data_IF_874974619861
#
_entry.id   IF_874974619861
#
_cell.length_a   1.000
_cell.length_b   1.000
_cell.length_c   1.000
_cell.angle_alpha   90.00
_cell.angle_beta   90.00
_cell.angle_gamma   90.00
#
_symmetry.space_group_name_H-M   'P 1'
#
loop_
_entity.id
_entity.type
_entity.pdbx_description
1 polymer ?
#
# COMPACT_ATOMS: atom_id res chain seq x y z
N UNK A 1 -11.02 -7.44 4.34
CA UNK A 1 -11.82 -6.26 4.41
C UNK A 1 -10.87 -5.25 3.57
N UNK A 2 -11.91 -4.77 2.35
CA UNK A 2 -11.02 -3.53 1.64
C UNK A 2 -11.45 -2.15 2.44
N UNK A 3 -9.86 -1.44 2.56
CA UNK A 3 -9.88 -0.45 3.10
C UNK A 3 -9.03 0.73 2.01
N UNK A 4 -10.10 1.70 1.54
CA UNK A 4 -9.86 2.69 0.83
C UNK A 4 -9.23 4.22 1.38
N UNK A 5 -7.90 4.25 1.23
CA UNK A 5 -7.75 6.04 1.89
C UNK A 5 -7.40 7.02 0.80
N UNK A 6 -8.12 6.53 -0.98
CA UNK A 6 -7.93 7.30 -1.59
C UNK A 6 -8.57 8.98 -1.55
N UNK A 7 -9.66 8.49 -1.13
CA UNK A 7 -10.79 9.77 -0.95
C UNK A 7 -10.03 11.22 0.02
N UNK A 8 -9.52 9.98 1.39
CA UNK A 8 -8.63 10.98 2.37
C UNK A 8 -7.71 11.40 1.64
N UNK A 9 -6.48 10.98 1.20
CA UNK A 9 -5.69 11.62 0.60
C UNK A 9 -5.96 12.86 -0.65
N UNK A 10 -7.07 12.49 -1.50
CA UNK A 10 -7.64 13.76 -2.30
C UNK A 10 -8.01 14.52 -1.45
N UNK A 11 -8.55 14.48 -0.37
CA UNK A 11 -8.57 15.65 0.83
C UNK A 11 -7.85 16.78 0.89
N UNK A 12 -6.44 15.85 1.19
CA UNK A 12 -5.21 16.11 1.48
C UNK A 12 -4.89 17.05 -0.05
N UNK A 13 -4.77 16.88 -1.15
CA UNK A 13 -4.39 17.40 -2.14
C UNK A 13 -5.54 18.44 -2.27
N UNK A 14 -6.34 18.99 -1.87
CA UNK A 14 -7.47 19.70 -2.28
C UNK A 14 -7.31 20.68 -0.90
N UNK A 15 -6.70 20.64 -0.09
CA UNK A 15 -6.39 21.16 1.39
C UNK A 15 -5.22 22.67 0.85
N UNK A 16 -5.64 23.70 1.61
CA UNK A 16 -5.03 24.71 1.48
C UNK A 16 -3.67 25.15 2.26
N UNK A 17 -3.64 23.76 3.45
CA UNK A 17 -2.38 23.50 4.02
C UNK A 17 -1.89 22.38 3.85
N UNK A 18 -1.78 21.75 2.29
CA UNK A 18 -1.62 20.61 2.01
C UNK A 18 -0.81 19.39 3.18
N UNK A 19 0.97 20.23 3.79
CA UNK A 19 1.36 19.57 4.51
C UNK A 19 0.53 18.95 5.81
N UNK A 20 0.09 20.32 6.44
CA UNK A 20 -0.40 19.93 7.73
C UNK A 20 -1.38 18.86 7.58
N UNK A 21 -2.18 19.05 5.99
CA UNK A 21 -3.32 17.76 6.19
C UNK A 21 -2.53 16.21 5.40
N UNK A 22 -1.75 16.56 5.40
CA UNK A 22 -1.17 15.29 4.70
C UNK A 22 -0.91 14.08 7.17
N UNK A 23 -0.61 15.10 7.51
CA UNK A 23 0.15 14.78 8.94
C UNK A 23 -1.49 14.62 9.48
N UNK A 24 -2.12 15.38 9.45
CA UNK A 24 -3.53 14.79 10.24
C UNK A 24 -4.18 13.55 9.78
N UNK A 25 -3.76 13.41 8.08
CA UNK A 25 -4.23 11.81 7.49
C UNK A 25 -3.36 11.13 8.20
N UNK A 26 -2.29 11.07 7.82
CA UNK A 26 -1.24 10.74 8.74
C UNK A 26 -1.35 9.61 9.92
N UNK A 27 -1.59 10.70 11.16
CA UNK A 27 -2.53 10.21 12.58
C UNK A 27 -3.93 9.43 12.38
N UNK A 28 -4.51 9.43 11.18
CA UNK A 28 -5.98 9.47 11.38
C UNK A 28 -5.19 7.59 10.88
N UNK A 29 -4.74 7.43 10.06
CA UNK A 29 -4.33 6.07 9.62
C UNK A 29 -2.97 5.33 10.19
N UNK A 30 -2.20 6.28 11.45
CA UNK A 30 -0.92 5.97 11.85
C UNK A 30 -0.49 4.40 11.70
N UNK A 31 -1.44 3.60 12.73
CA UNK A 31 -0.81 2.27 12.78
C UNK A 31 -0.47 1.89 11.11
N UNK A 32 -1.31 1.85 10.41
CA UNK A 32 -0.99 1.50 8.51
C UNK A 32 -0.27 2.22 8.23
N UNK A 33 0.11 3.54 8.18
CA UNK A 33 1.10 4.18 7.38
C UNK A 33 2.36 4.38 7.98
N UNK A 34 2.56 3.90 8.94
CA UNK A 34 3.61 3.34 9.75
C UNK A 34 4.67 2.73 9.45
N UNK A 35 3.43 1.41 9.47
CA UNK A 35 4.28 -0.01 9.06
C UNK A 35 4.45 0.10 7.69
N UNK A 36 3.45 0.81 6.83
CA UNK A 36 3.74 0.87 5.50
C UNK A 36 5.66 2.25 5.29
N UNK A 37 5.19 2.89 6.12
CA UNK A 37 6.94 3.60 5.64
C UNK A 37 8.09 3.14 6.49
N UNK A 38 8.04 2.48 7.77
CA UNK A 38 9.09 1.90 8.34
C UNK A 38 9.79 0.53 7.37
N UNK A 39 8.55 0.03 6.37
CA UNK A 39 8.94 -0.98 6.16
C UNK A 39 9.57 -0.85 3.82
N UNK A 40 8.63 0.18 3.42
CA UNK A 40 9.05 0.60 2.76
C UNK A 40 9.97 2.19 2.13
N UNK A 41 9.94 2.94 2.88
CA UNK A 41 10.04 4.54 2.95
C UNK A 41 11.45 4.39 3.59
N UNK A 42 11.17 4.72 4.95
CA UNK A 42 11.87 4.99 5.73
C UNK A 42 11.58 5.37 7.43
N UNK A 43 11.86 5.97 8.12
CA UNK A 43 11.45 6.29 9.50
C UNK A 43 10.33 7.16 8.94
N UNK A 44 9.33 7.24 9.61
CA UNK A 44 8.52 8.35 9.48
C UNK A 44 8.79 9.28 10.57
N UNK A 45 9.75 10.13 11.12
CA UNK A 45 9.87 11.22 11.23
C UNK A 45 11.36 11.87 11.12
N UNK A 46 11.34 13.50 11.38
CA UNK A 46 12.13 13.75 11.03
C UNK A 46 12.56 14.48 9.95
N UNK A 47 13.88 15.24 9.17
CA UNK A 47 13.62 15.96 8.22
C UNK A 47 13.47 15.31 6.80
N UNK A 48 13.60 14.21 6.83
CA UNK A 48 13.49 13.24 5.66
C UNK A 48 12.32 13.13 5.09
N UNK A 49 11.28 12.57 6.71
CA UNK A 49 10.26 12.69 6.29
C UNK A 49 9.42 13.92 6.08
N UNK A 50 9.60 14.63 6.85
CA UNK A 50 9.04 16.32 6.06
C UNK A 50 9.29 16.95 4.63
N UNK A 51 10.64 16.21 3.35
CA UNK A 51 10.91 16.31 2.89
C UNK A 51 10.20 15.52 1.94
N UNK A 52 10.03 14.28 2.18
CA UNK A 52 9.38 13.61 1.31
C UNK A 52 8.04 14.01 0.97
N UNK A 53 6.88 14.07 2.37
CA UNK A 53 5.73 14.87 2.44
C UNK A 53 5.81 15.99 2.12
N UNK A 54 7.00 16.74 1.89
CA UNK A 54 6.33 17.82 0.74
C UNK A 54 6.28 17.66 -0.51
N UNK A 55 6.93 16.74 -1.18
CA UNK A 55 7.19 16.30 -2.10
C UNK A 55 6.01 15.93 -2.98
N UNK A 56 5.70 14.92 -2.24
CA UNK A 56 4.75 13.71 -2.23
C UNK A 56 3.40 14.90 -2.26
N UNK A 57 2.91 15.76 -1.78
CA UNK A 57 1.84 16.41 -1.34
C UNK A 57 1.79 17.74 -2.24
N UNK A 58 2.86 18.47 -2.93
CA UNK A 58 3.12 19.87 -3.59
C UNK A 58 3.04 18.84 -5.47
N UNK A 59 3.60 17.62 -5.59
CA UNK A 59 3.50 17.20 -6.43
C UNK A 59 2.13 17.02 -7.42
N UNK A 60 2.24 17.29 -8.97
CA UNK A 60 0.63 17.78 -9.50
C UNK A 60 0.67 16.48 -10.32
N UNK A 61 -1.07 16.12 -9.55
CA UNK A 61 -1.45 14.46 -9.73
C UNK A 61 -2.80 14.58 -10.05
N UNK A 62 -2.98 15.31 -11.40
CA UNK A 62 -4.19 15.11 -12.58
C UNK A 62 -4.33 13.79 -12.69
N UNK A 63 -3.31 12.75 -12.90
CA UNK A 63 -2.85 11.47 -13.24
C UNK A 63 -4.32 10.72 -12.14
N UNK A 64 -4.22 10.76 -10.78
CA UNK A 64 -5.15 10.21 -10.19
C UNK A 64 -6.35 10.66 -9.82
N UNK A 65 -6.27 11.58 -10.33
CA UNK A 65 -8.36 12.61 -10.52
C UNK A 65 -8.38 12.24 -11.60
N UNK A 66 -7.68 11.65 -12.72
CA UNK A 66 -7.87 10.79 -13.77
C UNK A 66 -8.47 9.57 -13.79
N UNK A 67 -7.49 8.62 -12.93
CA UNK A 67 -7.92 7.28 -12.50
C UNK A 67 -9.34 7.39 -12.25
N UNK A 68 -9.44 8.32 -11.07
CA UNK A 68 -10.50 8.20 -10.19
C UNK A 68 -11.83 8.10 -11.12
N UNK A 69 -11.82 8.91 -12.13
CA UNK A 69 -12.78 9.49 -12.95
C UNK A 69 -13.37 8.39 -14.12
N UNK A 70 -12.24 7.54 -14.34
CA UNK A 70 -12.02 6.74 -15.20
C UNK A 70 -12.06 5.04 -14.99
N UNK A 71 -12.14 4.61 -13.91
CA UNK A 71 -12.06 3.51 -13.12
C UNK A 71 -12.40 3.12 -12.18
N UNK A 72 -13.15 2.42 -11.83
CA UNK A 72 -13.79 1.64 -10.48
C UNK A 72 -12.20 0.53 -9.75
N UNK A 73 -11.51 1.75 -9.01
CA UNK A 73 -10.91 0.51 -8.41
C UNK A 73 -10.81 -0.06 -7.16
N UNK A 74 -12.02 -0.11 -6.57
CA UNK A 74 -12.75 -0.96 -5.72
C UNK A 74 -12.93 -1.77 -6.27
N UNK A 75 -13.96 -2.57 -7.61
CA UNK A 75 -14.42 -3.10 -7.82
C UNK A 75 -12.96 -4.25 -8.89
N UNK A 76 -12.16 -3.45 -8.91
CA UNK A 76 -10.86 -4.37 -9.42
C UNK A 76 -10.27 -4.84 -8.15
N UNK A 77 -9.89 -4.05 -7.32
CA UNK A 77 -9.35 -4.86 -5.81
C UNK A 77 -10.22 -6.20 -5.70
N UNK A 78 -12.04 -5.70 -5.37
CA UNK A 78 -12.69 -6.91 -4.69
C UNK A 78 -12.62 -7.96 -6.09
N UNK A 79 -11.95 -7.77 -7.48
CA UNK A 79 -12.07 -8.80 -8.47
C UNK A 79 -10.98 -9.82 -7.85
N UNK A 80 -9.71 -8.87 -7.28
CA UNK A 80 -8.52 -9.56 -7.19
C UNK A 80 -8.76 -10.15 -5.63
N UNK A 81 -9.63 -9.76 -4.47
CA UNK A 81 -9.60 -10.57 -3.48
C UNK A 81 -10.79 -11.80 -3.83
N UNK A 82 -11.57 -11.97 -4.70
CA UNK A 82 -12.63 -13.22 -5.04
C UNK A 82 -11.72 -14.26 -5.64
N UNK A 83 -10.98 -13.48 -6.94
CA UNK A 83 -10.15 -14.96 -7.31
C UNK A 83 -8.99 -15.32 -6.58
N UNK A 84 -8.68 -14.99 -5.70
CA UNK A 84 -7.53 -15.46 -4.28
C UNK A 84 -8.80 -16.13 -3.62
N UNK A 85 -9.53 -15.81 -3.11
CA UNK A 85 -10.46 -16.93 -2.26
C UNK A 85 -11.03 -17.95 -2.93
N UNK A 86 -10.95 -17.86 -4.31
CA UNK A 86 -11.65 -19.14 -5.27
C UNK A 86 -10.03 -19.56 -5.61
N UNK A 87 -9.21 -19.65 -6.03
CA UNK A 87 -8.14 -20.65 -5.95
C UNK A 87 -7.44 -21.04 -4.75
N UNK A 88 -7.33 -20.11 -3.80
CA UNK A 88 -6.38 -20.60 -2.75
C UNK A 88 -7.50 -21.04 -1.52
N UNK A 89 -8.65 -20.54 -1.05
CA UNK A 89 -9.07 -20.76 -0.04
C UNK A 89 -8.85 -21.38 1.50
N UNK A 90 -8.01 -19.52 1.17
CA UNK A 90 -7.15 -19.32 2.68
C UNK A 90 -8.35 -19.40 4.11
N UNK A 91 -7.24 -20.11 4.67
CA UNK A 91 -7.64 -20.11 6.35
C UNK A 91 -7.45 -19.21 6.92
N UNK A 92 -7.13 -17.72 6.44
CA UNK A 92 -6.39 -16.70 7.22
C UNK A 92 -7.14 -15.67 6.63
N UNK A 93 -7.18 -14.81 7.65
CA UNK A 93 -8.51 -13.39 6.92
C UNK A 93 -7.30 -12.52 6.77
N UNK A 94 -7.44 -11.56 5.68
CA UNK A 94 -6.81 -10.07 5.52
C UNK A 94 -7.15 -9.12 5.15
N UNK A 95 -6.32 -8.23 5.59
CA UNK A 95 -7.12 -6.60 4.47
C UNK A 95 -6.55 -6.37 3.36
N UNK A 96 -7.04 -5.64 2.25
CA UNK A 96 -6.65 -4.99 1.21
C UNK A 96 -6.91 -3.75 1.26
N UNK A 97 -5.82 -2.89 1.19
CA UNK A 97 -5.68 -1.68 1.32
C UNK A 97 -5.10 -0.93 -0.31
N UNK A 98 -6.16 -0.03 -0.39
CA UNK A 98 -5.96 0.90 -1.66
C UNK A 98 -5.57 2.59 -1.26
N UNK A 99 -4.06 2.51 -1.53
CA UNK A 99 -4.08 3.87 -0.78
C UNK A 99 -2.60 4.73 -1.90
N UNK A 100 -2.63 5.97 -2.00
CA UNK A 100 -1.42 6.71 -2.36
C UNK A 100 -0.47 6.79 -1.28
N UNK A 101 0.65 5.91 -1.95
CA UNK A 101 2.39 5.93 -1.09
C UNK A 101 2.63 7.27 -1.29
N UNK A 102 4.58 7.33 -1.64
CA UNK A 102 5.50 8.37 -1.90
C UNK A 102 6.24 7.71 -2.95
N UNK A 103 5.74 7.00 -3.73
CA UNK A 103 6.58 6.58 -4.68
C UNK A 103 7.77 5.29 -4.60
N UNK A 104 8.12 4.54 -3.38
CA UNK A 104 8.47 3.91 -3.15
C UNK A 104 8.23 2.37 -3.41
N UNK A 105 7.17 2.15 -3.45
CA UNK A 105 6.33 0.93 -3.93
C UNK A 105 5.21 1.13 -4.68
N UNK A 106 5.25 0.01 -5.69
CA UNK A 106 3.94 0.01 -6.31
C UNK A 106 2.66 -0.74 -5.78
N UNK A 107 3.11 -2.01 -5.29
CA UNK A 107 2.53 -2.84 -3.89
C UNK A 107 3.12 -3.47 -3.44
N UNK A 108 2.76 -4.16 -2.22
CA UNK A 108 3.71 -4.24 -0.86
C UNK A 108 2.25 -5.34 -0.16
N UNK A 109 2.78 -5.94 0.88
CA UNK A 109 2.43 -6.63 1.97
C UNK A 109 2.72 -6.22 3.19
N UNK A 110 2.35 -6.31 4.48
CA UNK A 110 2.62 -5.78 5.79
C UNK A 110 1.59 -6.90 6.85
N UNK A 111 2.57 -6.67 7.77
CA UNK A 111 2.09 -8.20 8.92
C UNK A 111 1.41 -6.64 10.26
N UNK A 112 0.69 -6.30 10.51
CA UNK A 112 -0.09 -5.38 11.50
C UNK A 112 -0.86 -5.62 13.00
N UNK A 113 -0.51 -6.04 13.49
CA UNK A 113 -1.08 -6.81 15.12
C UNK A 113 -1.17 -8.10 14.75
N UNK A 114 -0.59 -8.60 13.67
CA UNK A 114 -0.94 -10.03 13.46
C UNK A 114 -1.83 -10.19 12.44
N UNK A 115 -2.46 -9.35 11.80
CA UNK A 115 -2.75 -9.32 10.72
C UNK A 115 -2.42 -9.01 9.44
N UNK A 116 -2.59 -9.59 8.30
CA UNK A 116 -2.07 -9.61 6.97
C UNK A 116 -2.79 -8.36 6.01
N UNK A 117 -1.83 -7.72 5.45
CA UNK A 117 -2.66 -6.61 4.72
C UNK A 117 -1.73 -6.51 3.88
N UNK A 118 -2.54 -6.51 3.00
CA UNK A 118 -1.98 -6.32 1.03
C UNK A 118 -2.24 -5.01 0.75
N UNK A 119 -1.47 -4.05 -0.05
CA UNK A 119 -1.77 -3.21 -0.61
C UNK A 119 -1.09 -2.64 -1.71
N UNK A 120 -1.58 -1.56 -2.63
CA UNK A 120 -1.17 -1.19 -4.08
C UNK A 120 -1.33 0.43 -3.44
N UNK A 121 -0.16 0.83 -4.44
CA UNK A 121 -0.17 2.75 -4.62
C UNK A 121 -0.22 2.63 -5.63
N UNK A 122 -1.55 3.43 -5.91
CA UNK A 122 -2.24 3.80 -6.84
C UNK A 122 -1.62 4.84 -7.97
N UNK A 123 -0.73 6.12 -7.16
CA UNK A 123 0.14 6.82 -8.13
C UNK A 123 0.73 5.83 -9.27
N UNK A 124 1.21 4.80 -9.05
CA UNK A 124 2.09 3.49 -10.25
C UNK A 124 0.97 3.07 -11.08
N UNK A 125 -0.34 3.12 -10.50
CA UNK A 125 -1.55 2.39 -11.99
C UNK A 125 -2.22 3.53 -12.42
N UNK A 126 -1.70 4.67 -13.05
CA UNK A 126 -2.33 5.76 -13.63
C UNK A 126 -2.65 5.57 -14.73
N UNK A 127 -1.56 4.64 -15.38
CA UNK A 127 -1.45 4.89 -16.90
C UNK A 127 -0.23 5.69 -17.88
N UNK A 128 0.40 6.54 -16.52
CA UNK A 128 1.58 7.71 -16.81
C UNK A 128 2.38 7.31 -16.51
N UNK A 129 3.45 7.50 -17.20
CA UNK A 129 4.69 7.80 -16.09
C UNK A 129 4.90 9.15 -15.87
N UNK A 130 5.46 8.80 -14.59
CA UNK A 130 5.69 9.48 -13.65
C UNK A 130 7.21 9.85 -12.79
N UNK A 131 7.61 11.18 -12.52
CA UNK A 131 9.09 10.92 -12.41
C UNK A 131 9.15 10.65 -10.64
N UNK A 132 7.66 10.97 -10.05
CA UNK A 132 7.95 10.71 -8.47
C UNK A 132 7.45 8.98 -8.13
N UNK A 133 7.12 8.19 -9.24
CA UNK A 133 6.90 6.65 -9.58
C UNK A 133 8.40 6.38 -10.20
N UNK A 134 9.16 6.99 -10.37
CA UNK A 134 10.56 5.97 -11.04
C UNK A 134 10.49 6.27 -12.56
N UNK A 135 9.29 6.51 -13.05
CA UNK A 135 9.12 6.18 -14.48
C UNK A 135 7.82 5.70 -14.65
N UNK A 136 7.45 4.99 -13.44
CA UNK A 136 6.24 3.76 -13.74
C UNK A 136 5.22 4.22 -13.75
N UNK A 137 4.60 4.20 -15.02
CA UNK A 137 2.72 4.12 -15.41
C UNK A 137 2.00 3.10 -15.79
N UNK A 138 1.94 2.38 -15.01
CA UNK A 138 0.67 1.25 -14.89
C UNK A 138 -0.01 1.06 -15.06
N UNK A 139 -0.59 0.46 -15.98
CA UNK A 139 -2.32 0.20 -16.28
C UNK A 139 -3.02 0.28 -15.60
N UNK A 140 -4.05 0.35 -15.32
CA UNK A 140 -4.79 0.40 -13.99
C UNK A 140 -5.61 -1.00 -13.90
N UNK A 141 -5.68 -1.41 -15.11
CA UNK A 141 -6.29 -3.02 -15.02
C UNK A 141 -5.27 -4.60 -14.63
N UNK A 142 -3.68 -3.81 -14.05
CA UNK A 142 -2.93 -4.39 -13.59
C UNK A 142 -3.32 -4.90 -12.14
N UNK A 143 -4.05 -3.70 -11.04
CA UNK A 143 -4.56 -3.65 -9.96
C UNK A 143 -4.58 -5.03 -9.34
N UNK A 144 -5.93 -5.92 -10.07
CA UNK A 144 -6.14 -6.94 -9.47
C UNK A 144 -4.99 -8.57 -9.49
N UNK A 145 -3.97 -7.55 -10.40
CA UNK A 145 -2.14 -8.72 -10.47
C UNK A 145 -1.74 -8.80 -9.76
N UNK A 146 -1.48 -7.68 -9.03
CA UNK A 146 -0.53 -6.94 -7.97
C UNK A 146 -1.07 -7.20 -6.62
N UNK A 147 -2.59 -7.15 -6.90
CA UNK A 147 -3.20 -7.38 -5.46
C UNK A 147 -2.99 -8.71 -5.09
N UNK A 148 -3.28 -9.44 -6.24
CA UNK A 148 -3.89 -11.39 -6.30
C UNK A 148 -2.12 -11.71 -5.63
N UNK A 149 -0.96 -10.88 -5.94
CA UNK A 149 0.11 -11.14 -5.64
C UNK A 149 0.24 -11.07 -4.35
N UNK A 150 0.76 -10.09 -3.62
CA UNK A 150 0.52 -9.82 -2.68
C UNK A 150 -0.31 -10.18 -1.41
N UNK A 151 -1.24 -10.87 -1.93
CA UNK A 151 -2.60 -11.26 -1.20
C UNK A 151 -1.84 -12.72 -0.91
N UNK A 152 -1.35 -13.41 -1.92
CA UNK A 152 -0.81 -14.56 -1.54
C UNK A 152 0.76 -14.66 -0.82
N UNK A 153 1.55 -13.33 -0.75
CA UNK A 153 2.40 -13.65 -0.02
C UNK A 153 1.74 -13.14 1.53
N UNK A 154 0.82 -12.52 1.86
CA UNK A 154 -0.33 -12.68 3.28
C UNK A 154 -0.48 -13.68 3.97
N UNK A 155 -1.16 -14.46 2.41
CA UNK A 155 -1.51 -15.76 3.29
C UNK A 155 -0.54 -16.82 3.64
N UNK A 156 1.07 -16.63 2.77
CA UNK A 156 1.52 -17.42 3.61
C UNK A 156 2.42 -16.92 4.75
N UNK A 157 2.78 -15.61 4.76
CA UNK A 157 3.14 -15.00 6.00
C UNK A 157 2.05 -15.47 7.21
N UNK A 158 0.84 -15.21 7.10
CA UNK A 158 0.04 -15.03 8.18
C UNK A 158 -0.66 -16.69 8.37
N UNK A 159 -0.39 -17.72 7.40
CA UNK A 159 -0.73 -18.64 7.79
C UNK A 159 -0.32 -19.70 8.74
N UNK A 160 -0.80 -21.09 9.53
CA UNK A 160 -0.69 -21.65 10.41
C UNK A 160 0.37 -22.47 10.72
N UNK A 161 0.60 -22.88 9.11
CA UNK A 161 1.19 -23.82 8.86
C UNK A 161 2.67 -23.27 8.14
N UNK A 162 2.95 -22.05 7.80
CA UNK A 162 4.03 -21.54 7.54
C UNK A 162 4.26 -20.39 8.93
N UNK A 163 3.69 -20.19 9.72
CA UNK A 163 3.96 -19.41 10.61
C UNK A 163 5.18 -20.03 11.64
N UNK A 164 5.50 -21.35 11.58
CA UNK A 164 6.62 -22.06 12.42
C UNK A 164 8.10 -22.31 11.80
N UNK A 165 7.44 -22.39 9.99
CA UNK A 165 8.96 -22.34 9.32
C UNK A 165 9.52 -21.19 9.28
N UNK A 166 9.07 -19.88 9.04
CA UNK A 166 9.00 -18.63 9.09
C UNK A 166 9.81 -18.23 10.66
N UNK A 167 9.07 -18.85 11.61
CA UNK A 167 10.13 -18.09 12.91
C UNK A 167 11.66 -18.66 13.23
N UNK A 168 11.39 -19.98 12.64
CA UNK A 168 12.66 -20.31 12.53
C UNK A 168 13.63 -19.99 11.48
N UNK A 169 13.34 -19.71 10.23
CA UNK A 169 14.10 -18.69 9.12
C UNK A 169 14.78 -16.88 10.12
N UNK A 170 13.83 -16.87 10.53
CA UNK A 170 14.06 -15.26 10.85
C UNK A 170 14.83 -15.19 12.54
N UNK A 171 14.58 -16.64 13.24
CA UNK A 171 15.83 -17.13 14.12
C UNK A 171 17.26 -17.30 13.22
N UNK A 172 16.74 -17.78 12.68
CA UNK A 172 18.26 -18.49 11.81
C UNK A 172 19.13 -16.63 10.78
N UNK A 173 18.27 -15.73 10.57
CA UNK A 173 18.68 -14.75 9.56
C UNK A 173 19.11 -13.82 11.03
N UNK A 174 18.83 -13.52 11.80
CA UNK A 174 18.71 -12.37 12.83
C UNK A 174 18.07 -11.80 12.75
N UNK A 175 17.15 -11.28 12.23
CA UNK A 175 15.70 -10.34 12.54
C UNK A 175 15.36 -9.58 11.11
N UNK A 176 15.48 -10.98 10.15
CA UNK A 176 15.75 -9.75 8.47
C UNK A 176 13.93 -9.98 8.66
N UNK A 177 12.89 -10.31 9.42
CA UNK A 177 11.91 -10.04 8.87
C UNK A 177 10.87 -8.73 9.18
N UNK A 178 11.60 -7.64 9.09
CA UNK A 178 11.07 -6.49 9.42
C UNK A 178 11.46 -6.07 8.14
N UNK A 179 11.75 -6.34 6.77
CA UNK A 179 11.50 -6.39 5.19
C UNK A 179 10.49 -6.92 4.84
N UNK A 180 9.92 -8.28 5.39
CA UNK A 180 8.90 -8.79 4.02
C UNK A 180 7.69 -8.95 4.55
#
# INVERSE_FOLDING_TARGET
MLINLLPDFLAVLNAADREAAYHAYFDRHRTLLTAYWDNYVLEPSGPHFEDVVRATVNAQRDDLHALLANTDIVALAQQAERRVQQLLEPDVSFDVVLMVGVGAANAGELVVDGRGIAFVCLEHFTGVANPDTQGLGLDPELIPLWLAHEIAHVIRYTSPSSRSEMRELVAEAGGYYSYW
#
